data_IF_292491753486
#
_entry.id   IF_292491753486
#
_cell.length_a   1.000
_cell.length_b   1.000
_cell.length_c   1.000
_cell.angle_alpha   90.00
_cell.angle_beta   90.00
_cell.angle_gamma   90.00
#
_symmetry.space_group_name_H-M   'P 1'
#
loop_
_entity.id
_entity.type
_entity.pdbx_description
1 polymer ?
#
# COMPACT_ATOMS: atom_id res chain seq x y z
N UNK A 1 -71.19 -13.33 -35.69
CA UNK A 1 -70.50 -12.16 -36.96
C UNK A 1 -69.14 -11.23 -36.55
N UNK A 2 -68.14 -11.72 -36.71
CA UNK A 2 -66.68 -10.80 -36.62
C UNK A 2 -67.49 -9.47 -36.85
N UNK A 3 -67.43 -8.16 -36.56
CA UNK A 3 -67.65 -7.16 -36.68
C UNK A 3 -66.55 -6.26 -37.73
N UNK A 4 -67.77 -6.20 -39.28
CA UNK A 4 -66.46 -5.69 -40.25
C UNK A 4 -66.18 -4.35 -39.55
N UNK A 5 -64.32 -4.55 -40.38
CA UNK A 5 -63.78 -3.38 -40.02
C UNK A 5 -64.48 -2.04 -40.82
N UNK A 6 -65.12 -2.03 -41.37
CA UNK A 6 -65.97 -0.82 -42.49
C UNK A 6 -67.03 -0.50 -41.40
N UNK A 7 -67.75 -1.48 -40.22
CA UNK A 7 -68.77 -1.04 -39.62
C UNK A 7 -67.98 0.04 -38.23
N UNK A 8 -66.91 -0.50 -38.40
CA UNK A 8 -66.07 0.20 -37.18
C UNK A 8 -65.61 1.67 -37.60
N UNK A 9 -65.26 1.63 -38.81
CA UNK A 9 -65.10 2.75 -39.48
C UNK A 9 -66.06 3.94 -39.72
N UNK A 10 -67.55 3.77 -39.95
CA UNK A 10 -68.39 4.25 -40.05
C UNK A 10 -69.21 4.76 -38.50
N UNK A 11 -69.18 3.97 -37.39
CA UNK A 11 -69.26 3.80 -36.42
C UNK A 11 -68.51 5.20 -35.91
N UNK A 12 -66.76 4.87 -35.99
CA UNK A 12 -66.14 6.20 -35.63
C UNK A 12 -66.09 7.36 -35.92
N UNK A 13 -66.63 7.67 -37.08
CA UNK A 13 -67.28 8.61 -37.97
C UNK A 13 -68.18 9.72 -37.42
N UNK A 14 -69.55 8.48 -37.09
CA UNK A 14 -70.61 9.01 -36.25
C UNK A 14 -70.19 9.68 -35.02
N UNK A 15 -69.56 8.94 -34.12
CA UNK A 15 -68.67 9.11 -32.76
C UNK A 15 -67.99 10.67 -33.05
N UNK A 16 -67.01 10.65 -34.04
CA UNK A 16 -66.53 11.45 -34.15
C UNK A 16 -67.46 13.05 -34.31
N UNK A 17 -68.52 12.81 -34.89
CA UNK A 17 -69.77 14.01 -35.41
C UNK A 17 -70.59 14.10 -34.73
N UNK A 18 -71.15 13.36 -33.59
CA UNK A 18 -71.48 13.32 -32.14
C UNK A 18 -70.42 13.56 -30.62
N UNK A 19 -69.26 13.95 -31.03
CA UNK A 19 -68.47 14.45 -29.80
C UNK A 19 -68.05 16.28 -30.61
N UNK A 20 -68.34 16.55 -31.69
CA UNK A 20 -68.23 17.82 -32.18
C UNK A 20 -66.81 17.87 -32.41
N UNK A 21 -65.65 16.39 -32.50
CA UNK A 21 -64.36 16.77 -32.78
C UNK A 21 -64.50 16.91 -34.35
N UNK A 22 -63.35 17.48 -34.80
CA UNK A 22 -62.69 17.58 -36.12
C UNK A 22 -62.09 16.34 -36.48
N UNK A 23 -62.19 16.11 -37.48
CA UNK A 23 -62.06 14.74 -38.21
C UNK A 23 -60.36 15.07 -39.01
N UNK A 24 -59.67 14.94 -38.11
CA UNK A 24 -58.34 14.80 -37.76
C UNK A 24 -57.59 13.03 -37.88
N UNK A 25 -56.58 13.02 -38.38
CA UNK A 25 -55.99 11.67 -38.11
C UNK A 25 -55.70 11.21 -36.67
N UNK A 26 -55.47 11.83 -35.98
CA UNK A 26 -55.14 11.36 -34.69
C UNK A 26 -56.97 11.75 -33.33
N UNK A 27 -57.69 12.64 -34.38
CA UNK A 27 -58.69 12.25 -33.63
C UNK A 27 -59.39 10.81 -33.99
N UNK A 28 -59.64 10.89 -35.20
CA UNK A 28 -59.88 9.28 -35.89
C UNK A 28 -59.53 8.32 -35.41
N UNK A 29 -57.92 8.06 -35.26
CA UNK A 29 -57.19 6.53 -34.50
C UNK A 29 -57.74 6.58 -33.33
N UNK A 30 -57.99 7.78 -32.72
CA UNK A 30 -58.30 7.46 -31.50
C UNK A 30 -59.56 6.92 -30.97
N UNK A 31 -60.61 7.34 -31.63
CA UNK A 31 -61.88 7.02 -31.31
C UNK A 31 -62.15 5.53 -32.09
N UNK A 32 -61.11 5.39 -33.35
CA UNK A 32 -61.03 3.84 -34.32
C UNK A 32 -61.16 3.04 -32.97
N UNK A 33 -59.32 3.48 -32.63
CA UNK A 33 -59.26 2.75 -31.19
C UNK A 33 -60.25 2.12 -29.95
N UNK A 34 -60.82 3.39 -29.54
CA UNK A 34 -61.80 3.05 -28.60
C UNK A 34 -63.32 2.13 -29.16
N UNK A 35 -63.49 2.61 -30.39
CA UNK A 35 -64.05 1.64 -30.85
C UNK A 35 -63.95 0.02 -31.00
N UNK A 36 -62.76 -0.04 -31.39
CA UNK A 36 -61.91 -1.50 -32.21
C UNK A 36 -62.06 -2.09 -30.37
N UNK A 37 -61.58 -1.51 -29.82
CA UNK A 37 -61.18 -2.15 -28.47
C UNK A 37 -62.68 -2.49 -27.68
N UNK A 38 -63.66 -1.91 -28.12
CA UNK A 38 -64.84 -2.71 -27.37
C UNK A 38 -65.61 -4.18 -28.41
N UNK A 39 -65.19 -4.01 -29.53
CA UNK A 39 -65.46 -5.21 -30.39
C UNK A 39 -63.98 -6.16 -30.32
N UNK A 40 -63.37 -6.08 -29.55
CA UNK A 40 -62.44 -7.43 -29.37
C UNK A 40 -61.32 -6.85 -30.62
N UNK A 41 -61.38 -6.09 -30.99
CA UNK A 41 -60.07 -6.02 -32.02
C UNK A 41 -58.92 -5.15 -31.35
N UNK A 42 -57.80 -5.53 -31.60
CA UNK A 42 -56.41 -4.82 -31.16
C UNK A 42 -55.95 -4.50 -32.68
N UNK A 43 -55.28 -2.76 -32.45
CA UNK A 43 -55.48 -2.03 -33.59
C UNK A 43 -53.78 -2.74 -34.17
N UNK A 44 -53.56 -2.47 -35.19
CA UNK A 44 -51.89 -2.63 -35.93
C UNK A 44 -50.81 -2.46 -35.47
N UNK A 45 -51.17 -1.21 -34.83
CA UNK A 45 -50.32 -0.61 -34.50
C UNK A 45 -49.81 -0.93 -32.66
N UNK A 46 -50.63 -0.87 -31.77
CA UNK A 46 -51.21 -1.49 -30.26
C UNK A 46 -50.07 -2.62 -30.70
N UNK A 47 -50.99 -3.78 -31.08
CA UNK A 47 -49.96 -4.69 -31.15
C UNK A 47 -48.66 -5.13 -30.98
N UNK A 48 -48.65 -3.93 -32.09
CA UNK A 48 -46.51 -3.60 -32.79
C UNK A 48 -45.86 -3.06 -31.25
N UNK A 49 -46.76 -2.54 -31.04
CA UNK A 49 -45.77 -1.39 -29.36
C UNK A 49 -45.66 -2.08 -28.56
N UNK A 50 -46.64 -3.11 -28.62
CA UNK A 50 -46.66 -3.83 -27.13
C UNK A 50 -45.06 -5.12 -27.48
N UNK A 51 -45.22 -5.63 -28.97
CA UNK A 51 -44.60 -6.66 -29.28
C UNK A 51 -43.11 -5.76 -29.23
N UNK A 52 -42.65 -4.75 -29.41
CA UNK A 52 -41.53 -4.10 -29.36
C UNK A 52 -41.26 -3.79 -27.57
N UNK A 53 -42.23 -3.45 -26.81
CA UNK A 53 -42.17 -3.42 -25.53
C UNK A 53 -41.72 -4.61 -25.27
N UNK A 54 -41.89 -5.65 -25.32
CA UNK A 54 -41.59 -7.07 -24.61
C UNK A 54 -40.25 -7.20 -25.14
N UNK A 55 -39.47 -7.05 -26.55
CA UNK A 55 -38.68 -7.38 -26.88
C UNK A 55 -37.20 -6.49 -26.18
N UNK A 56 -37.76 -5.73 -25.69
CA UNK A 56 -36.50 -5.22 -24.66
C UNK A 56 -35.56 -5.61 -23.60
N UNK A 57 -34.58 -5.30 -22.63
CA UNK A 57 -34.40 -5.83 -21.83
C UNK A 57 -34.83 -5.35 -20.38
N UNK A 58 -35.01 -6.03 -19.71
CA UNK A 58 -36.21 -6.36 -18.11
C UNK A 58 -35.89 -5.07 -17.97
N UNK A 59 -34.35 -4.16 -17.63
CA UNK A 59 -34.04 -3.02 -17.09
C UNK A 59 -35.02 -1.97 -18.61
N UNK A 60 -34.69 -1.96 -18.99
CA UNK A 60 -35.74 -0.99 -20.09
C UNK A 60 -37.00 -0.76 -19.92
N UNK A 61 -37.64 -2.17 -20.16
CA UNK A 61 -39.00 -2.23 -19.32
C UNK A 61 -39.90 -2.29 -18.21
N UNK A 62 -38.79 -2.13 -17.10
CA UNK A 62 -39.25 -0.75 -15.71
C UNK A 62 -39.40 0.08 -16.34
N UNK A 63 -38.10 1.11 -16.90
CA UNK A 63 -37.89 2.49 -17.08
C UNK A 63 -39.41 2.54 -18.07
N UNK A 64 -40.05 2.06 -18.76
CA UNK A 64 -41.09 2.11 -19.20
C UNK A 64 -42.12 2.07 -19.06
N UNK A 65 -42.57 1.14 -17.46
CA UNK A 65 -43.50 1.41 -16.23
C UNK A 65 -43.58 2.81 -15.92
N UNK A 66 -42.61 3.59 -15.59
CA UNK A 66 -42.91 4.84 -14.82
C UNK A 66 -43.27 5.88 -16.16
N UNK A 67 -43.01 5.68 -17.84
CA UNK A 67 -43.55 6.73 -18.28
C UNK A 67 -44.65 6.35 -19.22
N UNK A 68 -45.44 7.10 -19.77
CA UNK A 68 -46.94 6.61 -20.19
C UNK A 68 -46.93 6.67 -22.01
N UNK A 69 -46.00 5.66 -22.32
CA UNK A 69 -45.72 5.39 -23.95
C UNK A 69 -47.07 4.66 -24.09
N UNK A 70 -47.61 5.67 -25.49
CA UNK A 70 -48.97 5.46 -26.17
C UNK A 70 -48.97 4.71 -27.63
N UNK A 71 -47.81 5.32 -28.20
CA UNK A 71 -47.34 5.54 -29.54
C UNK A 71 -46.23 4.90 -29.85
N UNK A 72 -45.88 4.63 -31.28
CA UNK A 72 -44.44 4.28 -31.57
C UNK A 72 -43.54 5.35 -31.64
N UNK A 73 -43.55 6.36 -31.97
CA UNK A 73 -43.12 7.55 -32.07
C UNK A 73 -43.12 8.12 -30.56
N UNK A 74 -43.45 7.68 -29.53
CA UNK A 74 -42.91 8.11 -28.06
C UNK A 74 -42.26 7.22 -27.72
N UNK A 75 -42.37 5.31 -28.35
CA UNK A 75 -41.82 4.29 -28.41
C UNK A 75 -40.24 4.78 -28.63
N UNK A 76 -39.90 5.40 -30.31
CA UNK A 76 -38.83 5.50 -30.80
C UNK A 76 -38.22 6.79 -29.60
N UNK A 77 -38.76 7.98 -29.49
CA UNK A 77 -38.16 8.88 -28.64
C UNK A 77 -37.38 8.30 -27.31
N UNK A 78 -38.17 7.53 -26.96
CA UNK A 78 -37.51 6.67 -25.25
C UNK A 78 -36.31 5.99 -25.46
N UNK A 79 -36.62 5.10 -26.77
CA UNK A 79 -35.30 4.78 -27.26
C UNK A 79 -34.00 5.46 -27.62
N UNK A 80 -34.45 6.86 -28.40
CA UNK A 80 -33.20 7.35 -28.61
C UNK A 80 -32.87 7.71 -27.59
N UNK A 81 -33.92 8.59 -27.00
CA UNK A 81 -33.32 8.83 -25.13
C UNK A 81 -32.45 7.58 -24.30
N UNK A 82 -32.79 6.60 -24.42
CA UNK A 82 -32.08 5.70 -23.77
C UNK A 82 -30.65 5.04 -24.54
N UNK A 83 -30.46 5.23 -25.82
CA UNK A 83 -29.35 5.19 -26.71
C UNK A 83 -28.35 6.53 -26.25
N UNK A 84 -28.68 7.76 -26.54
CA UNK A 84 -28.31 8.77 -25.68
C UNK A 84 -27.67 8.75 -24.54
N UNK A 85 -28.40 8.53 -23.72
CA UNK A 85 -28.12 8.23 -22.36
C UNK A 85 -26.74 6.88 -22.26
N UNK A 86 -26.81 6.20 -23.66
CA UNK A 86 -25.85 5.33 -23.69
C UNK A 86 -24.88 5.68 -24.26
N UNK A 87 -24.71 6.80 -25.16
CA UNK A 87 -23.73 7.47 -25.52
C UNK A 87 -22.24 7.38 -24.88
N UNK A 88 -21.48 6.89 -24.45
CA UNK A 88 -19.73 6.87 -25.13
C UNK A 88 -19.05 7.44 -24.12
N UNK A 89 -18.98 8.57 -24.16
CA UNK A 89 -18.22 9.56 -24.02
C UNK A 89 -17.99 9.59 -22.32
N UNK A 90 -18.89 9.35 -21.28
CA UNK A 90 -18.49 9.15 -19.60
C UNK A 90 -18.08 7.35 -20.12
N UNK A 91 -18.56 6.67 -20.33
CA UNK A 91 -18.43 5.29 -20.42
C UNK A 91 -16.95 5.15 -21.20
N UNK A 92 -15.89 5.76 -21.94
CA UNK A 92 -14.98 5.86 -22.93
C UNK A 92 -13.94 6.58 -21.45
N UNK A 93 -14.00 7.55 -21.04
CA UNK A 93 -13.56 8.54 -20.02
C UNK A 93 -13.18 7.50 -18.81
N UNK A 94 -14.84 6.48 -18.20
CA UNK A 94 -14.24 5.73 -16.91
C UNK A 94 -13.27 4.69 -17.82
N UNK A 95 -13.81 4.10 -18.93
CA UNK A 95 -12.39 3.66 -19.10
C UNK A 95 -11.07 3.70 -19.39
N UNK A 96 -10.53 5.22 -19.82
CA UNK A 96 -9.39 5.60 -19.64
C UNK A 96 -8.61 5.63 -18.56
N UNK A 97 -9.80 5.94 -17.75
CA UNK A 97 -9.51 6.32 -16.26
C UNK A 97 -9.24 5.08 -15.89
N UNK A 98 -9.67 4.04 -15.83
CA UNK A 98 -9.63 2.53 -15.13
C UNK A 98 -8.09 2.32 -16.21
N UNK A 99 -7.39 1.96 -16.75
CA UNK A 99 -6.60 1.80 -18.06
C UNK A 99 -5.25 2.66 -17.41
N UNK A 100 -5.50 3.94 -16.98
CA UNK A 100 -4.65 5.19 -16.25
C UNK A 100 -3.87 4.44 -15.08
N UNK A 101 -4.78 4.24 -14.27
CA UNK A 101 -5.22 2.94 -12.44
C UNK A 101 -4.28 1.82 -12.87
N UNK A 102 -4.41 1.20 -13.86
CA UNK A 102 -4.07 0.04 -14.06
C UNK A 102 -2.60 0.37 -14.41
N UNK A 103 -2.07 1.17 -15.36
CA UNK A 103 -0.97 1.91 -16.18
C UNK A 103 0.04 2.16 -14.48
N UNK A 104 -0.90 2.85 -13.53
CA UNK A 104 0.10 3.81 -12.36
C UNK A 104 0.76 2.35 -11.57
N UNK A 105 -0.55 1.16 -11.02
CA UNK A 105 -0.10 0.01 -10.32
C UNK A 105 0.73 -0.72 -11.00
N UNK A 106 1.21 -0.58 -12.47
CA UNK A 106 2.18 -1.43 -13.08
C UNK A 106 3.78 -1.01 -12.37
N UNK A 107 3.85 0.15 -11.92
CA UNK A 107 5.21 1.13 -11.09
C UNK A 107 5.37 0.44 -9.83
N UNK A 108 4.49 -0.12 -9.44
CA UNK A 108 4.48 -0.87 -8.33
C UNK A 108 6.00 -1.80 -8.04
N UNK A 109 6.38 -1.71 -7.04
CA UNK A 109 7.90 -2.66 -6.43
C UNK A 109 7.27 -4.12 -6.42
N UNK A 110 6.49 -4.34 -6.12
CA UNK A 110 5.57 -5.55 -5.32
C UNK A 110 5.27 -6.45 -6.66
N UNK A 111 6.01 -7.31 -7.73
CA UNK A 111 6.00 -8.00 -9.13
C UNK A 111 4.07 -8.64 -8.91
N UNK A 112 3.84 -9.60 -7.64
CA UNK A 112 2.75 -9.43 -7.80
C UNK A 112 1.32 -8.48 -8.73
N UNK A 113 1.69 -7.15 -7.45
CA UNK A 113 0.72 -6.24 -8.43
C UNK A 113 0.86 -5.52 -9.80
N UNK A 114 2.07 -5.90 -9.85
CA UNK A 114 2.82 -5.37 -11.45
C UNK A 114 2.24 -6.23 -12.42
N UNK A 115 2.67 -7.97 -12.20
CA UNK A 115 1.70 -8.92 -13.11
C UNK A 115 0.31 -8.55 -13.26
N UNK A 116 -0.30 -8.47 -12.18
CA UNK A 116 -1.79 -7.93 -12.42
C UNK A 116 -2.15 -7.38 -13.60
N UNK A 117 -1.76 -5.95 -12.74
CA UNK A 117 -1.74 -4.75 -13.27
C UNK A 117 -1.73 -4.95 -14.96
N UNK A 118 -0.63 -5.70 -15.32
CA UNK A 118 -0.28 -5.89 -16.72
C UNK A 118 -1.41 -6.61 -17.58
N UNK A 119 -1.65 -7.85 -16.64
CA UNK A 119 -2.87 -8.60 -17.32
C UNK A 119 -4.44 -8.02 -17.21
N UNK A 120 -4.36 -6.85 -16.21
CA UNK A 120 -5.61 -6.29 -16.64
C UNK A 120 -5.40 -5.60 -17.72
N UNK A 121 -4.61 -4.82 -18.11
CA UNK A 121 -4.15 -3.62 -19.04
C UNK A 121 -4.07 -4.01 -20.16
N UNK A 122 -3.40 -5.26 -20.49
CA UNK A 122 -3.67 -6.24 -21.72
C UNK A 122 -5.46 -6.45 -22.30
N UNK A 123 -5.97 -6.57 -20.93
CA UNK A 123 -7.59 -7.40 -21.21
C UNK A 123 -9.01 -6.07 -21.34
N UNK A 124 -8.47 -4.77 -20.90
CA UNK A 124 -9.41 -4.12 -20.12
C UNK A 124 -9.55 -3.33 -21.71
N UNK A 125 -10.86 -4.13 -22.22
CA UNK A 125 -10.71 -3.04 -23.34
C UNK A 125 -12.60 -2.70 -23.65
N UNK A 126 -12.87 -1.77 -24.32
CA UNK A 126 -14.66 -1.33 -24.36
C UNK A 126 -15.70 -2.15 -24.62
N UNK A 127 -15.32 -3.68 -25.37
CA UNK A 127 -15.88 -4.82 -25.62
C UNK A 127 -15.78 -6.06 -24.86
N UNK A 128 -15.31 -5.54 -23.85
CA UNK A 128 -14.89 -6.97 -22.81
C UNK A 128 -16.14 -7.54 -22.48
N UNK A 129 -15.73 -9.31 -22.92
CA UNK A 129 -17.29 -9.67 -22.13
C UNK A 129 -17.75 -9.95 -20.91
N UNK A 130 -18.80 -10.41 -19.96
CA UNK A 130 -18.75 -10.85 -19.07
C UNK A 130 -17.91 -11.79 -18.39
N UNK A 131 -17.44 -13.17 -18.69
CA UNK A 131 -16.55 -13.85 -18.48
C UNK A 131 -15.35 -13.53 -18.05
N UNK A 132 -14.85 -12.61 -19.02
CA UNK A 132 -13.39 -12.09 -19.22
C UNK A 132 -13.20 -11.66 -17.64
N UNK A 133 -14.56 -10.43 -17.53
CA UNK A 133 -14.35 -9.67 -16.49
C UNK A 133 -14.47 -10.42 -15.30
N UNK A 134 -15.45 -11.22 -15.08
CA UNK A 134 -15.84 -12.51 -14.02
C UNK A 134 -14.26 -12.64 -13.70
N UNK A 135 -13.29 -13.65 -14.62
CA UNK A 135 -11.95 -13.47 -14.17
C UNK A 135 -10.83 -13.03 -13.71
N UNK A 136 -11.09 -11.32 -14.19
CA UNK A 136 -10.05 -10.96 -13.97
C UNK A 136 -10.51 -9.96 -12.13
N UNK A 137 -11.55 -10.07 -11.76
CA UNK A 137 -12.11 -9.85 -10.65
C UNK A 137 -12.09 -11.13 -9.76
N UNK A 138 -11.99 -12.18 -10.25
CA UNK A 138 -11.94 -13.06 -9.35
C UNK A 138 -10.28 -13.24 -8.93
N UNK A 139 -9.43 -12.80 -9.94
CA UNK A 139 -7.76 -12.76 -9.64
C UNK A 139 -7.41 -11.83 -8.75
N UNK A 140 -8.07 -10.76 -8.31
CA UNK A 140 -7.82 -9.15 -8.11
C UNK A 140 -8.57 -9.28 -6.56
N UNK A 141 -9.80 -10.36 -6.25
CA UNK A 141 -10.03 -10.73 -4.92
C UNK A 141 -9.29 -11.87 -4.08
N UNK A 142 -8.25 -12.60 -5.44
CA UNK A 142 -7.84 -13.83 -4.76
C UNK A 142 -6.32 -12.72 -4.28
N UNK A 143 -5.99 -11.93 -4.79
CA UNK A 143 -4.63 -11.21 -4.57
C UNK A 143 -4.95 -10.36 -3.46
N UNK A 144 -6.11 -9.86 -3.03
CA UNK A 144 -6.55 -9.58 -1.74
C UNK A 144 -6.59 -9.76 -0.69
N UNK A 145 -7.61 -11.06 -0.75
CA UNK A 145 -6.95 -12.03 0.07
C UNK A 145 -5.74 -12.78 0.76
N UNK A 146 -4.82 -13.31 -0.49
CA UNK A 146 -3.07 -13.43 -0.09
C UNK A 146 -2.30 -12.59 0.36
N UNK A 147 -2.54 -11.14 0.49
CA UNK A 147 -2.14 -10.19 0.78
C UNK A 147 -1.76 -9.98 1.75
N UNK A 148 -2.85 -10.35 3.05
CA UNK A 148 -2.41 -10.42 4.54
C UNK A 148 -2.12 -11.40 5.44
N UNK A 149 -1.68 -12.82 4.54
CA UNK A 149 -1.55 -13.60 5.39
C UNK A 149 0.19 -13.71 5.81
N UNK A 150 1.16 -12.87 5.38
CA UNK A 150 2.52 -12.60 5.53
C UNK A 150 2.87 -12.09 7.09
N UNK A 151 3.50 -13.88 7.45
CA UNK A 151 4.19 -13.86 8.40
C UNK A 151 5.24 -12.64 8.95
N UNK A 152 5.42 -12.03 7.69
CA UNK A 152 6.89 -11.18 7.84
C UNK A 152 5.96 -9.54 8.80
N UNK A 153 4.72 -9.70 9.07
CA UNK A 153 4.13 -8.27 9.77
C UNK A 153 4.41 -8.60 11.38
N UNK A 154 4.28 -9.95 11.55
CA UNK A 154 4.76 -9.80 12.91
C UNK A 154 6.35 -9.97 13.50
N UNK A 155 7.32 -9.97 12.41
CA UNK A 155 8.65 -10.13 12.45
C UNK A 155 9.09 -8.40 12.08
N UNK A 156 8.30 -7.61 11.52
CA UNK A 156 8.45 -6.42 10.93
C UNK A 156 8.07 -5.14 12.64
N UNK A 157 6.72 -5.36 13.22
CA UNK A 157 6.82 -4.77 14.48
C UNK A 157 7.53 -4.82 15.23
N UNK A 158 8.90 -5.82 15.42
CA UNK A 158 9.70 -5.95 15.85
C UNK A 158 11.07 -4.97 16.28
N UNK A 159 10.75 -4.55 14.84
CA UNK A 159 11.69 -3.26 14.53
C UNK A 159 11.21 -2.06 14.02
N UNK A 160 9.97 -1.52 14.83
CA UNK A 160 9.29 -0.73 14.97
C UNK A 160 8.43 -0.31 13.82
N UNK A 161 8.12 -1.04 12.55
CA UNK A 161 7.67 -1.05 11.85
C UNK A 161 6.09 -1.48 12.22
N UNK A 162 5.25 -0.23 11.60
CA UNK A 162 3.99 -0.06 11.55
C UNK A 162 2.97 -1.27 10.23
N UNK A 163 2.07 -1.27 10.91
CA UNK A 163 1.09 -2.11 9.94
C UNK A 163 1.25 -1.28 8.22
N UNK A 164 1.26 0.12 8.19
CA UNK A 164 0.30 0.85 7.62
C UNK A 164 2.04 1.92 6.80
N UNK A 165 3.01 1.20 7.45
CA UNK A 165 4.42 2.02 7.33
C UNK A 165 4.28 2.09 5.26
N UNK A 166 4.94 3.08 4.77
CA UNK A 166 4.73 2.86 3.49
C UNK A 166 6.22 2.48 3.04
N UNK A 167 6.72 1.72 1.70
CA UNK A 167 7.63 1.01 1.19
C UNK A 167 9.14 1.74 2.36
N UNK A 168 9.03 3.13 1.32
CA UNK A 168 10.53 4.01 2.24
C UNK A 168 10.39 4.08 3.09
N UNK A 169 9.47 4.59 4.32
CA UNK A 169 9.37 4.25 5.61
C UNK A 169 9.88 2.93 6.39
N UNK A 170 9.50 1.79 5.71
CA UNK A 170 10.24 0.41 6.29
C UNK A 170 11.06 0.21 5.88
N UNK A 171 11.79 1.05 4.32
CA UNK A 171 13.00 0.38 4.73
C UNK A 171 14.42 1.25 5.31
N UNK A 172 13.55 2.58 5.36
CA UNK A 172 14.57 3.66 6.26
C UNK A 172 14.60 3.36 7.78
N UNK A 173 13.83 2.71 8.53
CA UNK A 173 13.85 1.89 9.30
C UNK A 173 14.62 0.59 9.24
N UNK A 174 14.59 -0.08 8.55
CA UNK A 174 15.06 -1.47 8.32
C UNK A 174 17.06 -1.06 8.08
N UNK A 175 17.20 0.22 7.66
CA UNK A 175 18.52 0.47 7.14
C UNK A 175 18.99 1.43 8.29
N UNK A 176 18.37 1.88 9.39
CA UNK A 176 18.97 2.41 10.45
C UNK A 176 18.82 1.31 11.67
N UNK A 177 18.61 0.14 11.66
CA UNK A 177 18.86 -0.75 12.43
C UNK A 177 19.62 -1.92 11.95
N UNK A 178 20.52 -1.76 10.64
CA UNK A 178 21.17 -2.54 9.70
C UNK A 178 22.71 -1.29 10.44
N UNK A 179 22.29 0.09 10.18
CA UNK A 179 23.62 0.75 10.85
C UNK A 179 23.71 0.75 12.35
N UNK A 180 22.57 0.74 13.58
CA UNK A 180 22.92 0.14 14.55
C UNK A 180 23.64 -0.98 14.86
N UNK A 181 23.70 -1.64 13.85
CA UNK A 181 24.50 -2.95 13.86
C UNK A 181 25.92 -3.18 13.23
N UNK A 182 26.46 -1.80 12.88
CA UNK A 182 27.88 -1.37 12.36
C UNK A 182 28.64 -1.81 12.88
N UNK A 183 29.75 -2.60 12.46
CA UNK A 183 30.71 -2.90 12.71
C UNK A 183 31.49 -1.52 13.34
N UNK A 184 31.28 -0.82 12.81
CA UNK A 184 32.09 1.09 12.80
C UNK A 184 31.62 1.12 14.63
N UNK A 185 30.32 0.90 14.85
CA UNK A 185 30.06 0.91 16.37
C UNK A 185 30.74 0.49 17.19
N UNK A 186 30.78 -0.58 17.16
CA UNK A 186 31.45 -2.38 17.77
C UNK A 186 32.63 -1.82 18.16
N UNK A 187 33.50 -0.76 17.70
CA UNK A 187 34.96 -0.66 16.77
C UNK A 187 35.06 0.56 17.84
N UNK A 188 34.37 1.25 17.72
CA UNK A 188 34.41 2.94 18.55
C UNK A 188 34.59 2.12 19.95
N UNK A 189 33.27 1.33 20.60
CA UNK A 189 32.89 1.15 22.16
C UNK A 189 34.18 0.13 22.36
N UNK A 190 34.40 -0.73 21.71
CA UNK A 190 35.90 -1.66 21.92
C UNK A 190 37.23 -0.91 22.14
N UNK A 191 37.80 0.63 21.15
CA UNK A 191 38.08 1.49 21.00
C UNK A 191 38.64 1.77 22.06
N UNK A 192 37.41 2.57 22.70
CA UNK A 192 37.24 3.14 23.96
C UNK A 192 37.71 2.57 25.74
N UNK A 193 36.77 1.15 25.20
CA UNK A 193 37.50 0.21 26.76
C UNK A 193 39.19 -0.49 26.45
N UNK A 194 39.58 -0.02 25.44
CA UNK A 194 40.83 -0.77 25.45
C UNK A 194 42.02 0.28 26.15
N UNK A 195 41.32 1.58 25.96
CA UNK A 195 42.54 2.72 26.75
C UNK A 195 42.52 2.12 28.00
N UNK A 196 44.08 2.23 28.37
CA UNK A 196 44.45 2.29 30.25
C UNK A 196 43.87 3.38 30.92
N UNK A 197 44.38 2.72 32.10
CA UNK A 197 43.54 3.83 33.11
C UNK A 197 44.52 5.05 33.78
N UNK A 198 45.43 4.16 33.65
CA UNK A 198 46.60 4.93 34.58
C UNK A 198 47.95 5.16 33.63
N UNK A 199 48.18 4.69 32.36
CA UNK A 199 49.38 5.20 31.57
C UNK A 199 48.91 4.82 30.59
N UNK A 200 49.82 5.54 29.54
CA UNK A 200 49.61 5.79 27.56
C UNK A 200 50.52 4.37 27.20
N UNK A 201 49.88 3.55 26.71
CA UNK A 201 50.42 2.68 25.88
C UNK A 201 50.09 2.40 24.24
N UNK A 202 51.52 3.22 23.77
CA UNK A 202 51.29 3.08 22.23
C UNK A 202 51.31 2.05 21.52
N UNK A 203 51.08 0.62 21.63
CA UNK A 203 50.59 -0.45 21.21
C UNK A 203 48.99 -0.44 21.04
N UNK A 204 48.18 -0.37 22.46
CA UNK A 204 47.14 -0.28 22.50
C UNK A 204 46.60 0.63 21.73
N UNK A 205 47.07 1.85 21.94
CA UNK A 205 46.47 3.43 20.61
C UNK A 205 47.01 2.61 19.51
N UNK A 206 48.24 2.21 19.00
CA UNK A 206 48.06 1.55 17.54
C UNK A 206 46.74 -0.08 16.89
N UNK A 207 46.42 -0.37 17.88
CA UNK A 207 45.69 -1.39 18.11
C UNK A 207 43.98 -0.48 18.22
N UNK A 208 43.84 0.19 18.76
CA UNK A 208 42.22 0.53 18.33
C UNK A 208 41.99 1.79 17.28
N UNK A 209 43.12 1.83 16.81
CA UNK A 209 43.24 3.24 15.52
C UNK A 209 43.21 1.96 14.51
N UNK A 210 43.91 1.30 14.51
CA UNK A 210 43.54 0.18 13.34
C UNK A 210 41.79 -0.32 13.05
N UNK A 211 41.68 -0.49 14.67
CA UNK A 211 40.15 -1.05 14.88
C UNK A 211 39.03 -0.46 14.49
N UNK A 212 39.72 1.37 14.57
CA UNK A 212 38.73 2.34 14.05
C UNK A 212 38.62 2.77 12.79
N UNK A 213 40.09 2.54 11.95
CA UNK A 213 40.09 2.05 10.43
C UNK A 213 39.70 1.27 9.01
N UNK A 214 39.59 0.54 10.29
CA UNK A 214 38.98 -1.07 9.60
C UNK A 214 38.23 -1.89 10.57
N UNK A 215 36.69 -1.34 10.83
CA UNK A 215 36.05 -2.21 11.64
C UNK A 215 35.21 -3.58 10.84
N UNK A 216 35.99 -4.43 9.64
CA UNK A 216 35.81 -5.41 9.44
C UNK A 216 36.86 -6.37 10.34
N UNK A 217 37.67 -6.39 11.10
CA UNK A 217 38.70 -7.61 11.72
C UNK A 217 37.82 -7.89 12.49
N UNK A 218 36.55 -7.16 13.17
CA UNK A 218 36.16 -7.40 14.37
C UNK A 218 35.24 -8.98 13.69
N UNK A 219 35.64 -9.36 12.39
CA UNK A 219 34.42 -10.54 11.95
C UNK A 219 35.60 -11.49 11.59
N UNK A 220 36.95 -11.01 11.73
CA UNK A 220 38.14 -11.85 11.41
C UNK A 220 38.26 -13.20 12.55
N UNK A 221 38.66 -14.25 12.01
CA UNK A 221 38.50 -15.70 13.07
C UNK A 221 39.20 -15.99 14.06
N UNK A 222 40.59 -14.74 14.08
CA UNK A 222 41.54 -14.51 14.63
C UNK A 222 41.35 -13.25 15.93
N UNK A 223 40.20 -13.02 15.54
CA UNK A 223 39.85 -11.13 16.53
C UNK A 223 39.89 -11.32 17.88
N UNK A 224 39.06 -12.48 18.09
CA UNK A 224 38.46 -12.88 19.31
C UNK A 224 40.07 -13.37 20.20
N UNK A 225 41.08 -13.52 19.90
CA UNK A 225 42.63 -14.24 20.34
C UNK A 225 43.28 -12.90 20.68
N UNK A 226 43.67 -11.98 19.41
CA UNK A 226 44.03 -10.95 19.33
C UNK A 226 43.55 -9.68 20.34
N UNK A 227 42.14 -9.84 20.77
CA UNK A 227 41.25 -8.57 21.14
C UNK A 227 41.53 -8.77 22.65
N UNK A 228 41.69 -10.71 23.03
CA UNK A 228 42.12 -10.89 24.51
C UNK A 228 43.76 -10.26 24.81
N UNK A 229 44.64 -10.48 23.90
CA UNK A 229 46.33 -10.15 24.19
C UNK A 229 46.08 -8.57 24.61
N UNK A 230 45.39 -7.29 23.73
CA UNK A 230 45.61 -6.32 23.73
C UNK A 230 45.11 -5.88 25.61
N UNK A 231 43.29 -7.19 25.66
CA UNK A 231 43.04 -6.60 27.11
C UNK A 231 43.73 -7.15 28.10
N UNK A 232 44.42 -8.27 28.02
CA UNK A 232 45.60 -8.29 28.97
C UNK A 232 47.07 -7.30 29.22
N UNK A 233 47.28 -6.88 27.79
CA UNK A 233 48.41 -6.20 27.85
C UNK A 233 47.97 -4.32 28.58
N UNK A 234 46.34 -4.32 28.74
CA UNK A 234 46.02 -2.96 29.23
C UNK A 234 45.96 -2.99 30.87
N UNK A 235 45.64 -4.11 31.12
CA UNK A 235 45.66 -4.22 32.85
C UNK A 235 46.94 -4.99 33.67
N UNK A 236 48.18 -5.14 32.89
CA UNK A 236 49.24 -5.57 32.61
C UNK A 236 50.16 -4.42 32.86
N UNK A 237 50.12 -2.97 31.78
CA UNK A 237 50.77 -1.99 32.26
C UNK A 237 49.73 -0.92 32.80
N UNK A 238 48.92 -0.66 33.14
CA UNK A 238 47.99 -0.43 34.57
C UNK A 238 48.70 -0.77 35.81
N UNK A 239 48.64 -2.26 36.20
CA UNK A 239 49.65 -2.92 37.17
C UNK A 239 51.02 -2.34 37.17
N UNK A 240 51.69 -1.93 36.24
CA UNK A 240 53.18 -2.24 36.50
C UNK A 240 53.61 -0.68 36.44
N UNK A 241 52.20 -0.04 36.34
CA UNK A 241 52.41 1.64 36.65
C UNK A 241 52.12 1.57 38.20
N UNK A 242 51.28 1.09 38.70
CA UNK A 242 51.00 0.55 39.80
C UNK A 242 52.15 0.38 40.80
N UNK A 243 52.62 -0.91 40.57
CA UNK A 243 54.12 -1.17 41.07
C UNK A 243 55.04 -0.56 41.18
N UNK A 244 55.45 0.28 39.93
CA UNK A 244 56.86 1.05 40.02
C UNK A 244 56.76 1.98 40.89
N UNK A 245 55.47 2.99 41.35
CA UNK A 245 54.31 3.79 42.05
C UNK A 245 55.12 3.36 43.98
N UNK A 246 54.40 1.88 43.57
CA UNK A 246 54.67 1.80 45.33
C UNK A 246 56.39 1.56 45.65
N UNK A 247 56.94 0.72 44.72
CA UNK A 247 58.10 0.65 44.70
C UNK A 247 59.17 2.51 45.08
N UNK A 248 58.85 3.49 44.00
CA UNK A 248 59.13 4.67 44.24
C UNK A 248 59.05 5.29 45.98
N UNK A 249 57.69 4.80 46.43
CA UNK A 249 56.97 5.51 47.87
C UNK A 249 57.80 4.69 48.63
N UNK A 250 58.21 3.17 48.54
CA UNK A 250 58.68 2.57 49.84
C UNK A 250 59.97 2.74 50.16
N UNK A 251 60.55 3.25 48.35
CA UNK A 251 62.70 3.68 48.30
C UNK A 251 62.34 4.90 49.25
N UNK A 252 61.54 5.65 49.30
CA UNK A 252 61.93 7.36 50.00
C UNK A 252 61.29 7.35 51.52
N UNK A 253 60.46 6.03 51.64
CA UNK A 253 60.04 5.93 52.76
C UNK A 253 61.08 5.17 53.90
N UNK A 254 62.10 4.57 53.07
CA UNK A 254 63.35 3.21 53.68
C UNK A 254 63.99 4.57 53.41
N UNK A 255 64.61 5.08 52.90
CA UNK A 255 65.49 7.10 52.95
C UNK A 255 65.57 7.84 53.93
N UNK A 256 63.85 7.92 54.23
CA UNK A 256 63.43 8.95 55.42
C UNK A 256 63.35 8.50 57.00
N UNK A 257 63.39 6.54 56.82
CA UNK A 257 63.30 6.55 57.85
C UNK A 257 65.20 6.26 58.31
N UNK A 258 65.74 6.00 57.66
CA UNK A 258 67.23 6.33 57.98
C UNK A 258 67.84 7.51 58.07
N UNK A 259 67.16 8.76 57.98
CA UNK A 259 67.69 9.45 58.12
C UNK A 259 67.32 10.08 59.30
N UNK A 260 66.13 9.53 59.65
CA UNK A 260 65.62 9.86 61.11
C UNK A 260 66.25 9.12 62.31
N UNK A 261 67.10 8.04 61.46
CA UNK A 261 67.72 7.21 62.90
C UNK A 261 69.13 8.00 63.14
N UNK A 262 69.41 8.23 61.41
CA UNK A 262 70.88 9.39 61.99
C UNK A 262 70.74 10.78 63.03
N UNK A 263 69.28 11.07 62.49
CA UNK A 263 69.08 12.29 63.15
C UNK A 263 68.82 12.33 64.67
N UNK A 264 68.53 10.98 65.34
CA UNK A 264 68.03 10.14 66.44
C UNK A 264 69.49 10.44 67.15
N UNK A 265 70.33 9.32 66.69
CA UNK A 265 71.69 8.81 67.10
C UNK A 265 72.65 10.34 67.15
N UNK A 266 72.64 11.37 66.33
CA UNK A 266 73.48 12.62 66.34
C UNK A 266 72.54 13.46 67.51
N UNK A 267 71.11 13.38 68.03
CA UNK A 267 70.63 14.13 69.38
C UNK A 267 70.77 13.43 70.79
N UNK A 268 71.20 11.88 70.35
CA UNK A 268 71.08 11.20 71.62
C UNK A 268 72.95 11.66 72.30
N UNK A 269 73.80 11.44 70.93
CA UNK A 269 75.24 11.72 71.38
C UNK A 269 75.40 13.56 72.08
N UNK A 270 74.27 14.70 71.39
CA UNK A 270 74.57 16.03 71.90
C UNK A 270 73.72 15.95 72.94
N UNK A 271 73.34 15.32 73.56
CA UNK A 271 72.50 15.33 75.01
C UNK A 271 73.52 14.98 76.22
N UNK A 272 74.37 14.11 75.85
CA UNK A 272 75.52 13.35 77.14
C UNK A 272 76.57 14.69 77.30
N UNK A 273 76.37 15.74 77.06
CA UNK A 273 77.16 17.21 77.90
C UNK A 273 76.20 17.80 79.01
#
# INVERSE_FOLDING_TARGET
MLPNINEIAKETLITLKDRKLRPTPENYTEIFEELSKKYGLISSNKAKLEKYKALLLPNYQQELNSKSIRTLEELISFLISALNRQNGKQFSEFFDFLATLSKSLQVSKDKKIRDLAKITSIRISKTMDSESIYLLSKKWKEFEKNYNENDLEGGLRRYGIAKYDDFDTVVKKLLNKLEERSLEVFAELLASCLNPSLVEDLKIHGFAQNLLQKPFLLSESGFKNELLEFVNRRVMVDNMYVQKNLNFFNDNLKKIYELFMLLNKSNEQNMDF
#
